data_IF_449845228059
#
_entry.id   IF_449845228059
#
_cell.length_a   1.000
_cell.length_b   1.000
_cell.length_c   1.000
_cell.angle_alpha   90.00
_cell.angle_beta   90.00
_cell.angle_gamma   90.00
#
_symmetry.space_group_name_H-M   'P 1'
#
loop_
_entity.id
_entity.type
_entity.pdbx_description
1 polymer ?
#
# COMPACT_ATOMS: atom_id res chain seq x y z
N UNK A 1 21.30 5.48 16.41
CA UNK A 1 22.30 6.10 16.04
C UNK A 1 22.51 5.50 14.28
N UNK A 2 22.10 6.42 13.53
CA UNK A 2 22.56 5.99 12.28
C UNK A 2 23.71 5.38 11.68
N UNK A 3 23.95 3.58 11.60
CA UNK A 3 25.33 3.47 11.04
C UNK A 3 25.17 3.85 9.93
N UNK A 4 26.84 4.55 9.84
CA UNK A 4 27.86 4.54 8.73
C UNK A 4 28.05 3.59 7.88
N UNK A 5 28.28 3.62 6.55
CA UNK A 5 29.00 2.73 6.04
C UNK A 5 30.00 2.33 6.08
N UNK A 6 31.40 2.85 6.79
CA UNK A 6 31.90 2.47 7.29
C UNK A 6 32.04 1.38 8.64
N UNK A 7 31.02 1.54 9.31
CA UNK A 7 30.66 0.86 10.74
C UNK A 7 29.80 -0.24 10.08
N UNK A 8 28.82 -0.28 9.28
CA UNK A 8 28.49 -1.40 8.53
C UNK A 8 29.43 -2.18 8.20
N UNK A 9 30.79 -1.70 7.16
CA UNK A 9 31.69 -2.47 6.55
C UNK A 9 32.42 -3.45 7.88
N UNK A 10 32.64 -2.28 9.42
CA UNK A 10 33.62 -2.81 10.39
C UNK A 10 32.36 -4.15 11.08
N UNK A 11 31.35 -4.22 11.35
CA UNK A 11 30.71 -4.91 12.11
C UNK A 11 30.40 -5.88 11.27
N UNK A 12 30.03 -5.75 9.88
CA UNK A 12 29.35 -6.94 8.72
C UNK A 12 30.31 -7.12 7.63
N UNK A 13 31.30 -6.52 7.65
CA UNK A 13 32.27 -7.09 6.47
C UNK A 13 31.50 -6.68 5.17
N UNK A 14 32.62 -7.18 3.85
CA UNK A 14 32.39 -6.85 2.76
C UNK A 14 31.31 -7.47 1.92
N UNK A 15 30.50 -6.46 1.46
CA UNK A 15 29.52 -7.44 1.10
C UNK A 15 29.41 -9.05 -0.69
N UNK A 16 28.59 -9.47 -0.51
CA UNK A 16 28.58 -10.33 -1.25
C UNK A 16 28.42 -9.84 -2.86
N UNK A 17 27.56 -9.03 -3.03
CA UNK A 17 27.26 -8.59 -4.17
C UNK A 17 26.68 -6.93 -4.16
N UNK A 18 27.62 -6.46 -4.92
CA UNK A 18 26.43 -4.83 -5.09
C UNK A 18 25.62 -5.09 -5.87
N UNK A 19 24.30 -4.62 -5.69
CA UNK A 19 23.14 -4.73 -6.87
C UNK A 19 22.91 -3.46 -7.35
N UNK A 20 23.39 -2.04 -6.89
CA UNK A 20 23.45 -0.85 -7.34
C UNK A 20 23.84 0.03 -6.37
N UNK A 21 24.39 1.10 -7.21
CA UNK A 21 25.81 2.14 -6.72
C UNK A 21 25.40 3.10 -7.97
N UNK A 22 24.65 4.47 -7.58
CA UNK A 22 24.00 5.12 -8.19
C UNK A 22 24.67 6.71 -7.67
N UNK A 23 25.52 6.40 -6.61
CA UNK A 23 26.27 8.03 -5.73
C UNK A 23 25.51 8.46 -4.58
N UNK A 24 24.11 8.00 -4.87
CA UNK A 24 23.39 8.89 -3.33
C UNK A 24 22.90 7.12 -2.66
N UNK A 25 21.94 6.39 -3.64
CA UNK A 25 21.91 4.86 -2.93
C UNK A 25 22.71 3.77 -3.18
N UNK A 26 23.12 3.06 -2.30
CA UNK A 26 23.54 1.88 -1.93
C UNK A 26 23.01 0.78 -1.86
N UNK A 27 23.15 -0.79 -2.83
CA UNK A 27 22.35 -1.53 -2.39
C UNK A 27 23.31 -3.10 -2.69
N UNK A 28 23.71 -3.61 -1.15
CA UNK A 28 24.38 -4.57 -1.20
C UNK A 28 23.38 -5.81 -0.94
N UNK A 29 24.10 -6.97 -1.05
CA UNK A 29 23.23 -8.50 -0.92
C UNK A 29 24.60 -8.61 -0.34
N UNK A 30 23.88 -9.50 1.18
CA UNK A 30 24.72 -10.41 1.87
C UNK A 30 23.65 -11.80 2.12
N UNK A 31 24.34 -13.09 1.50
CA UNK A 31 23.93 -14.30 1.51
C UNK A 31 24.22 -15.19 2.44
N UNK A 32 23.56 -15.15 3.20
CA UNK A 32 23.80 -16.05 4.72
C UNK A 32 24.23 -17.45 4.37
N UNK A 33 23.55 -17.83 3.13
CA UNK A 33 23.67 -19.42 2.50
C UNK A 33 25.18 -19.76 2.14
N UNK A 34 25.48 -19.11 1.58
CA UNK A 34 27.27 -19.06 1.11
C UNK A 34 28.23 -19.11 2.32
N UNK A 35 27.83 -18.84 3.72
CA UNK A 35 29.05 -18.92 4.66
C UNK A 35 28.84 -20.32 5.33
N UNK A 36 27.67 -21.14 5.92
CA UNK A 36 27.23 -22.21 6.54
C UNK A 36 27.05 -23.43 5.41
N UNK A 37 26.54 -23.25 4.14
CA UNK A 37 26.07 -24.27 3.53
C UNK A 37 26.86 -25.43 3.22
N UNK A 38 28.34 -24.88 3.44
CA UNK A 38 29.12 -25.79 3.12
C UNK A 38 29.31 -26.97 4.09
N UNK A 39 29.03 -26.91 5.58
CA UNK A 39 28.67 -27.55 6.97
C UNK A 39 27.87 -28.61 6.85
N UNK A 40 26.71 -27.63 5.96
CA UNK A 40 25.53 -29.08 5.62
C UNK A 40 25.23 -29.69 4.88
N UNK A 41 26.71 -29.40 3.66
CA UNK A 41 27.30 -30.34 2.62
C UNK A 41 27.86 -31.30 3.16
N UNK A 42 28.64 -31.21 4.05
CA UNK A 42 29.99 -32.03 5.04
C UNK A 42 29.05 -32.70 6.16
N UNK A 43 28.05 -32.40 6.73
CA UNK A 43 27.10 -33.21 8.00
C UNK A 43 26.16 -34.67 7.23
N UNK A 44 25.75 -34.13 5.93
CA UNK A 44 24.59 -35.06 5.27
C UNK A 44 25.26 -36.31 4.20
N UNK A 45 26.63 -36.03 3.97
CA UNK A 45 27.27 -36.34 2.84
C UNK A 45 28.11 -37.86 3.16
N UNK A 46 28.36 -37.94 4.58
CA UNK A 46 28.71 -39.32 5.06
C UNK A 46 27.65 -40.59 5.21
N UNK A 47 26.81 -40.28 5.11
CA UNK A 47 25.32 -41.20 5.78
C UNK A 47 24.73 -42.40 4.93
N UNK A 48 24.87 -41.32 3.44
CA UNK A 48 24.37 -42.05 2.29
C UNK A 48 25.58 -43.05 1.55
N UNK A 49 26.31 -43.04 1.78
CA UNK A 49 27.88 -43.85 1.33
C UNK A 49 27.31 -45.37 1.21
N UNK A 50 26.66 -45.56 2.37
CA UNK A 50 26.61 -47.00 2.77
C UNK A 50 24.90 -47.49 1.56
N UNK A 51 24.51 -46.98 1.41
CA UNK A 51 23.31 -47.36 0.47
C UNK A 51 23.30 -46.76 -0.79
N UNK A 52 24.30 -47.03 -1.61
CA UNK A 52 24.07 -46.67 -3.20
C UNK A 52 23.79 -45.32 -3.61
N UNK A 53 24.75 -44.45 -3.48
CA UNK A 53 24.64 -43.30 -4.58
C UNK A 53 23.83 -42.21 -3.66
N UNK A 54 24.23 -40.85 -4.84
CA UNK A 54 23.26 -39.86 -4.46
C UNK A 54 22.30 -39.66 -5.63
N UNK A 55 21.26 -40.62 -5.73
CA UNK A 55 20.43 -40.69 -6.86
C UNK A 55 19.05 -40.24 -6.43
N UNK A 56 18.81 -39.75 -5.21
CA UNK A 56 17.71 -38.93 -5.02
C UNK A 56 18.07 -37.63 -4.12
N UNK A 57 18.13 -36.59 -5.01
CA UNK A 57 18.15 -35.48 -5.28
C UNK A 57 16.64 -35.09 -5.80
N UNK A 58 15.08 -34.92 -5.64
CA UNK A 58 14.61 -34.01 -5.56
C UNK A 58 13.24 -33.77 -4.47
N UNK A 59 13.32 -34.42 -3.56
CA UNK A 59 12.51 -34.41 -2.42
C UNK A 59 12.50 -33.93 -1.26
N UNK A 60 13.38 -33.28 -0.31
CA UNK A 60 13.70 -32.53 0.52
C UNK A 60 13.37 -31.22 0.00
N UNK A 61 13.43 -30.58 -0.82
CA UNK A 61 13.14 -29.47 -0.94
C UNK A 61 11.54 -28.49 -0.88
N UNK A 62 10.61 -29.46 -0.25
CA UNK A 62 9.04 -28.86 0.12
C UNK A 62 8.78 -29.03 1.14
N UNK A 63 9.79 -29.72 2.21
CA UNK A 63 9.61 -29.73 3.59
C UNK A 63 10.53 -28.67 4.12
N UNK A 64 11.80 -28.06 3.75
CA UNK A 64 12.56 -26.63 4.10
C UNK A 64 12.44 -25.36 3.66
N UNK A 65 11.32 -25.52 2.93
CA UNK A 65 10.82 -24.10 2.12
C UNK A 65 10.61 -22.54 3.00
N UNK A 66 10.39 -23.86 4.84
CA UNK A 66 10.46 -22.43 6.08
C UNK A 66 11.74 -22.30 6.48
N UNK A 67 13.13 -22.64 5.66
CA UNK A 67 14.54 -22.38 6.65
C UNK A 67 15.00 -21.57 5.05
N UNK A 68 14.85 -21.42 4.03
CA UNK A 68 15.44 -20.44 2.75
C UNK A 68 15.69 -19.62 3.70
N UNK A 69 16.57 -19.23 4.39
CA UNK A 69 17.31 -17.88 4.67
C UNK A 69 17.65 -16.87 3.32
N UNK A 70 16.30 -16.05 3.29
CA UNK A 70 16.59 -15.21 1.68
C UNK A 70 17.78 -14.21 2.16
N UNK A 71 18.54 -14.26 0.85
CA UNK A 71 19.65 -13.08 1.09
C UNK A 71 19.25 -11.43 1.52
N UNK A 72 19.84 -11.55 2.53
CA UNK A 72 19.97 -10.46 3.33
C UNK A 72 20.39 -9.19 2.51
N UNK A 73 19.81 -8.00 2.10
CA UNK A 73 20.07 -7.08 1.64
C UNK A 73 20.59 -5.84 2.53
N UNK A 74 21.35 -4.86 2.40
CA UNK A 74 21.39 -3.56 3.00
C UNK A 74 21.48 -2.49 2.66
N UNK A 75 20.46 -1.71 2.38
CA UNK A 75 20.06 -0.23 1.92
C UNK A 75 20.98 1.06 2.37
N UNK A 76 21.87 1.87 1.85
CA UNK A 76 22.42 2.78 2.50
C UNK A 76 21.61 4.03 1.06
N UNK A 77 21.66 5.21 1.91
CA UNK A 77 21.40 6.53 1.58
C UNK A 77 22.56 7.46 1.71
N UNK A 78 23.24 8.23 0.81
CA UNK A 78 23.70 9.14 1.64
C UNK A 78 25.27 8.85 2.45
N UNK A 79 25.35 7.29 2.43
CA UNK A 79 27.05 6.46 3.08
C UNK A 79 26.19 6.22 4.74
N UNK A 80 24.62 6.54 4.64
CA UNK A 80 23.82 5.77 6.14
C UNK A 80 23.52 4.90 5.82
N UNK A 81 23.45 3.85 7.14
CA UNK A 81 22.60 2.90 6.76
C UNK A 81 20.59 3.13 6.75
N UNK A 82 19.96 3.02 5.29
CA UNK A 82 18.57 3.44 5.49
C UNK A 82 17.71 2.05 6.38
N UNK A 83 17.82 1.06 5.52
CA UNK A 83 17.58 -0.38 6.17
C UNK A 83 18.04 -1.68 5.64
N UNK A 84 18.28 -2.43 6.29
CA UNK A 84 18.34 -3.98 5.44
C UNK A 84 17.29 -5.21 6.24
N UNK A 85 17.27 -6.34 5.34
CA UNK A 85 16.31 -7.37 5.51
C UNK A 85 16.53 -8.52 4.52
N UNK A 86 15.50 -9.31 4.44
CA UNK A 86 14.99 -9.95 2.81
C UNK A 86 14.16 -8.77 1.94
N UNK A 87 14.73 -9.16 0.83
CA UNK A 87 14.04 -8.55 -0.42
C UNK A 87 12.49 -8.01 -0.18
N UNK A 88 11.55 -8.70 0.25
CA UNK A 88 10.35 -8.14 0.17
C UNK A 88 10.13 -7.32 1.88
N UNK A 89 11.39 -7.22 2.75
CA UNK A 89 11.15 -6.30 3.64
C UNK A 89 11.88 -4.78 3.24
N UNK A 90 12.88 -4.88 1.84
CA UNK A 90 12.77 -3.59 1.56
C UNK A 90 12.01 -3.06 0.43
N UNK A 91 11.52 -3.67 -0.53
CA UNK A 91 10.78 -3.02 -1.65
C UNK A 91 9.07 -2.21 -0.77
N UNK A 92 9.04 -3.00 0.61
CA UNK A 92 8.00 -1.94 1.61
C UNK A 92 8.78 -0.89 2.43
N UNK A 93 9.77 -1.06 2.65
CA UNK A 93 10.90 -0.07 3.32
C UNK A 93 11.30 1.05 2.50
N UNK A 94 11.29 0.78 1.38
CA UNK A 94 11.56 1.74 0.12
C UNK A 94 11.03 3.34 0.82
N UNK A 95 9.80 3.35 1.14
CA UNK A 95 8.96 4.39 1.69
C UNK A 95 9.67 4.84 2.95
N UNK A 96 10.23 4.63 3.73
CA UNK A 96 10.82 4.56 4.59
C UNK A 96 12.58 5.70 4.42
N UNK A 97 13.12 5.40 3.50
CA UNK A 97 14.09 5.36 3.21
C UNK A 97 14.34 7.05 1.53
N UNK A 98 13.32 7.39 1.79
CA UNK A 98 12.85 8.84 1.10
C UNK A 98 12.61 9.44 2.02
N UNK A 99 12.37 8.91 3.18
CA UNK A 99 11.37 10.30 4.49
C UNK A 99 12.47 10.48 5.53
N UNK A 100 13.76 9.80 5.51
CA UNK A 100 14.91 9.90 6.42
C UNK A 100 15.56 11.27 6.30
N UNK A 101 14.98 11.61 5.52
CA UNK A 101 15.85 13.36 5.58
C UNK A 101 15.18 14.51 5.96
N UNK A 102 13.68 14.28 6.19
CA UNK A 102 13.10 15.51 6.69
C UNK A 102 12.85 15.79 8.11
N UNK A 103 14.07 16.51 8.75
CA UNK A 103 13.31 16.88 9.64
C UNK A 103 11.84 17.74 10.01
N UNK A 104 11.57 16.93 10.70
CA UNK A 104 9.89 17.91 11.27
C UNK A 104 10.46 19.07 12.75
N UNK A 105 10.51 20.01 11.86
CA UNK A 105 10.69 21.49 12.63
C UNK A 105 11.47 22.21 11.91
N UNK A 106 11.36 23.10 11.35
CA UNK A 106 11.28 24.50 11.28
C UNK A 106 10.17 25.18 9.96
N UNK A 107 9.61 26.24 10.33
CA UNK A 107 8.67 27.21 9.64
C UNK A 107 9.76 27.67 8.93
N UNK A 108 10.17 27.53 7.61
CA UNK A 108 11.39 27.93 6.87
C UNK A 108 11.03 27.93 5.68
N UNK A 109 10.34 28.37 4.79
CA UNK A 109 10.76 28.06 3.19
C UNK A 109 11.89 27.36 2.37
N UNK A 110 11.24 26.15 2.25
CA UNK A 110 12.09 24.85 1.69
C UNK A 110 11.04 23.86 1.13
N UNK A 111 11.11 24.08 -0.28
CA UNK A 111 10.01 23.07 -0.76
C UNK A 111 9.83 22.13 -0.78
N UNK A 112 8.62 21.11 -0.38
CA UNK A 112 7.81 20.35 0.23
C UNK A 112 7.40 19.99 -1.63
N UNK A 113 7.37 18.75 -1.50
CA UNK A 113 6.20 18.66 -3.01
C UNK A 113 4.93 19.27 -2.96
N UNK A 114 4.35 19.86 -4.60
CA UNK A 114 3.13 20.64 -3.89
C UNK A 114 2.15 19.90 -3.91
N UNK A 115 1.24 19.98 -2.47
CA UNK A 115 0.16 19.23 -2.64
C UNK A 115 -1.09 19.50 -3.80
N UNK A 116 -1.61 18.48 -3.96
CA UNK A 116 -2.72 18.55 -5.62
C UNK A 116 -3.82 19.14 -5.00
N UNK A 117 -4.00 19.67 -5.75
CA UNK A 117 -5.65 20.61 -5.71
C UNK A 117 -6.27 19.47 -5.94
N UNK A 118 -7.59 18.39 -5.14
CA UNK A 118 -7.89 17.86 -5.41
C UNK A 118 -9.45 18.18 -5.48
N UNK A 119 -10.72 17.36 -5.19
CA UNK A 119 -12.32 17.50 -5.51
C UNK A 119 -12.54 16.26 -5.54
N UNK A 120 -13.94 16.21 -4.51
CA UNK A 120 -14.23 14.61 -4.56
C UNK A 120 -16.04 14.69 -3.73
N UNK A 121 -16.57 14.70 -4.18
CA UNK A 121 -17.70 14.88 -4.32
C UNK A 121 -19.01 14.32 -4.60
N UNK A 122 -20.52 13.66 -4.31
CA UNK A 122 -21.38 12.95 -4.50
C UNK A 122 -22.44 12.83 -3.58
N UNK A 123 -23.11 12.34 -3.78
CA UNK A 123 -24.34 11.60 -3.35
C UNK A 123 -24.03 10.17 -2.17
N UNK A 124 -23.20 9.77 -2.60
CA UNK A 124 -22.70 8.41 -1.86
C UNK A 124 -22.50 8.97 -0.19
N UNK A 125 -22.65 7.91 0.98
CA UNK A 125 -22.74 8.15 2.13
C UNK A 125 -22.70 7.42 2.88
N UNK A 126 -22.14 7.27 4.10
CA UNK A 126 -22.15 6.20 5.21
C UNK A 126 -23.23 4.83 4.85
N UNK A 127 -24.51 5.53 5.24
CA UNK A 127 -25.89 4.60 5.20
C UNK A 127 -26.25 3.98 3.58
N UNK A 128 -25.36 4.55 2.48
CA UNK A 128 -25.19 4.03 1.11
C UNK A 128 -24.26 3.43 0.91
N UNK A 129 -23.12 3.29 1.46
CA UNK A 129 -22.12 2.22 1.02
C UNK A 129 -21.90 0.82 0.80
N UNK A 130 -22.97 0.41 2.22
CA UNK A 130 -23.16 -0.98 2.29
C UNK A 130 -23.99 -1.73 0.83
N UNK A 131 -24.63 -1.02 0.06
CA UNK A 131 -24.79 -1.31 -0.85
C UNK A 131 -24.21 -2.07 -2.20
N UNK A 132 -22.97 -1.03 -2.06
CA UNK A 132 -21.72 -1.25 -3.19
C UNK A 132 -20.70 -1.86 -3.05
N UNK A 133 -20.87 -3.18 -2.72
CA UNK A 133 -19.72 -3.93 -2.33
C UNK A 133 -18.23 -4.53 -3.34
N UNK A 134 -19.09 -4.48 -4.47
CA UNK A 134 -18.33 -4.88 -5.75
C UNK A 134 -18.44 -4.30 -6.68
N UNK A 135 -17.43 -3.70 -6.67
CA UNK A 135 -17.35 -2.44 -7.68
C UNK A 135 -16.06 -2.93 -8.97
N UNK A 136 -16.57 -2.19 -10.09
CA UNK A 136 -15.33 -2.69 -11.06
C UNK A 136 -15.04 -1.02 -11.71
N UNK A 137 -13.32 -1.14 -12.05
CA UNK A 137 -13.00 0.13 -12.58
C UNK A 137 -12.68 -0.35 -14.10
N UNK A 138 -13.35 0.45 -14.97
CA UNK A 138 -13.26 0.56 -16.52
C UNK A 138 -11.62 0.99 -16.52
N UNK A 139 -11.07 0.62 -17.97
CA UNK A 139 -10.12 1.21 -18.62
C UNK A 139 -10.12 2.83 -18.66
N UNK A 140 -9.40 3.65 -17.69
CA UNK A 140 -9.49 5.06 -18.17
C UNK A 140 -9.00 5.32 -19.50
N UNK A 141 -9.19 6.54 -20.56
CA UNK A 141 -8.71 7.85 -21.25
C UNK A 141 -7.43 8.00 -20.89
N UNK A 142 -6.64 7.60 -22.55
CA UNK A 142 -5.44 7.97 -22.16
C UNK A 142 -5.12 9.57 -22.15
N UNK A 143 -3.91 9.88 -21.59
CA UNK A 143 -4.08 11.37 -21.72
C UNK A 143 -3.26 11.68 -23.03
N UNK A 144 -3.21 12.79 -23.33
CA UNK A 144 -2.78 13.31 -24.75
C UNK A 144 -1.04 13.02 -24.89
N UNK A 145 -0.76 12.28 -25.98
CA UNK A 145 0.11 11.72 -26.31
C UNK A 145 0.88 10.24 -25.21
N UNK A 146 0.56 10.37 -24.01
CA UNK A 146 1.00 9.34 -22.87
C UNK A 146 -0.15 7.82 -23.35
N UNK A 147 -0.05 7.18 -24.41
CA UNK A 147 -0.58 5.88 -24.04
C UNK A 147 -0.22 5.21 -23.08
N UNK A 148 -1.18 4.17 -22.59
CA UNK A 148 -0.94 3.58 -21.45
C UNK A 148 -1.18 3.93 -19.69
N UNK A 149 -1.34 5.45 -20.28
CA UNK A 149 -1.67 6.60 -18.37
C UNK A 149 -2.82 5.89 -18.04
N UNK A 150 -3.84 5.74 -19.13
CA UNK A 150 -4.96 4.87 -18.27
C UNK A 150 -5.07 4.00 -17.54
N UNK A 151 -4.19 3.35 -18.24
CA UNK A 151 -4.25 1.60 -17.40
C UNK A 151 -4.00 1.64 -16.46
N UNK A 152 -2.84 2.73 -16.28
CA UNK A 152 -1.59 2.99 -14.92
C UNK A 152 -2.37 3.32 -13.69
N UNK A 153 -3.17 4.58 -14.39
CA UNK A 153 -4.01 4.72 -13.14
C UNK A 153 -5.33 3.75 -12.79
N UNK A 154 -5.63 3.60 -13.63
CA UNK A 154 -7.14 2.59 -13.33
C UNK A 154 -6.38 1.21 -12.25
N UNK A 155 -4.82 0.99 -12.36
CA UNK A 155 -4.53 0.03 -11.83
C UNK A 155 -4.00 0.54 -10.44
N UNK A 156 -3.67 1.90 -10.23
CA UNK A 156 -3.63 2.43 -8.71
C UNK A 156 -5.20 2.65 -8.16
N UNK A 157 -6.11 3.00 -9.05
CA UNK A 157 -7.66 3.04 -8.41
C UNK A 157 -8.26 1.80 -7.70
N UNK A 158 -7.80 0.50 -8.76
CA UNK A 158 -7.89 -0.76 -7.86
C UNK A 158 -7.68 -1.32 -7.02
N UNK A 159 -6.28 -0.39 -7.07
CA UNK A 159 -4.95 -1.01 -5.78
C UNK A 159 -5.46 -0.15 -4.46
N UNK A 160 -5.91 0.97 -4.61
CA UNK A 160 -6.25 1.95 -3.68
C UNK A 160 -7.97 1.31 -3.11
N UNK A 161 -8.69 0.81 -3.52
CA UNK A 161 -10.07 0.25 -3.41
C UNK A 161 -9.84 -0.54 -2.80
N UNK A 162 -9.14 -1.50 -3.13
CA UNK A 162 -8.84 -3.04 -2.27
C UNK A 162 -8.59 -2.70 -1.22
N UNK A 163 -7.77 -1.60 -0.45
CA UNK A 163 -7.18 -1.35 0.67
C UNK A 163 -8.67 -0.42 1.45
N UNK A 164 -9.57 -0.20 0.87
CA UNK A 164 -10.75 0.40 1.40
C UNK A 164 -11.49 -0.77 1.57
N UNK A 165 -11.18 -2.18 1.58
CA UNK A 165 -12.57 -3.57 1.89
C UNK A 165 -13.16 -3.13 0.67
N UNK A 166 -12.91 -2.87 -0.59
CA UNK A 166 -13.90 -3.19 -1.83
C UNK A 166 -13.84 -4.30 -2.69
N UNK A 167 -15.00 -4.93 -2.77
CA UNK A 167 -14.36 -6.23 -3.35
C UNK A 167 -14.47 -5.38 -4.89
N UNK A 168 -13.26 -6.27 -5.94
CA UNK A 168 -13.00 -5.52 -7.56
C UNK A 168 -13.25 -6.77 -8.44
N UNK A 169 -14.27 -6.22 -8.92
CA UNK A 169 -14.18 -7.23 -10.19
C UNK A 169 -12.55 -7.25 -10.85
N UNK A 170 -12.52 -8.52 -11.29
CA UNK A 170 -10.99 -8.88 -12.09
C UNK A 170 -11.11 -8.39 -13.36
N UNK A 171 -10.19 -7.40 -13.97
CA UNK A 171 -9.78 -7.21 -14.95
C UNK A 171 -9.95 -7.98 -16.35
N UNK A 172 -9.46 -9.34 -16.36
CA UNK A 172 -10.20 -10.52 -17.26
C UNK A 172 -11.20 -10.93 -17.13
N UNK A 173 -11.96 -10.68 -16.84
CA UNK A 173 -13.81 -10.29 -16.99
C UNK A 173 -14.41 -9.51 -17.74
N UNK A 174 -13.86 -8.23 -16.90
CA UNK A 174 -13.94 -6.93 -18.02
C UNK A 174 -13.38 -6.93 -19.20
N UNK A 175 -12.30 -7.54 -19.60
CA UNK A 175 -11.54 -7.91 -21.10
C UNK A 175 -12.28 -8.79 -21.85
N UNK A 176 -12.87 -9.76 -20.66
CA UNK A 176 -13.51 -11.09 -21.55
C UNK A 176 -15.31 -9.88 -22.17
N UNK A 177 -15.99 -9.32 -21.54
CA UNK A 177 -17.17 -9.19 -21.49
C UNK A 177 -16.97 -7.56 -23.21
N UNK A 178 -15.97 -7.71 -22.72
CA UNK A 178 -15.36 -6.16 -24.18
C UNK A 178 -15.12 -6.82 -25.01
N UNK A 179 -14.74 -7.86 -25.25
CA UNK A 179 -14.48 -8.90 -26.73
C UNK A 179 -15.46 -9.43 -27.08
N UNK A 180 -16.24 -9.76 -26.48
CA UNK A 180 -17.63 -9.94 -26.63
C UNK A 180 -18.48 -8.93 -27.32
N UNK A 181 -18.83 -7.54 -26.76
CA UNK A 181 -19.07 -6.84 -27.44
C UNK A 181 -18.54 -5.81 -28.60
N UNK A 182 -17.40 -6.49 -29.40
CA UNK A 182 -17.15 -6.03 -30.49
C UNK A 182 -17.42 -4.91 -31.46
N UNK A 183 -16.60 -3.98 -30.72
CA UNK A 183 -16.09 -2.58 -31.49
C UNK A 183 -17.33 -1.52 -31.29
N UNK A 184 -16.99 -0.60 -30.37
CA UNK A 184 -17.84 0.44 -30.28
C UNK A 184 -17.17 1.13 -29.15
N UNK A 185 -15.88 1.07 -28.74
CA UNK A 185 -14.94 1.69 -27.67
C UNK A 185 -13.83 2.66 -27.73
N UNK A 186 -14.15 3.69 -28.80
CA UNK A 186 -13.05 4.49 -29.37
C UNK A 186 -13.62 5.44 -28.20
N UNK A 187 -14.69 5.75 -27.89
CA UNK A 187 -15.31 6.50 -26.35
C UNK A 187 -16.20 5.65 -25.93
N UNK A 188 -16.14 5.31 -24.39
CA UNK A 188 -16.97 4.77 -24.12
C UNK A 188 -18.21 5.04 -23.49
N UNK A 189 -19.39 5.31 -24.40
CA UNK A 189 -20.59 6.37 -23.89
C UNK A 189 -21.09 5.37 -22.45
N UNK A 190 -21.81 6.12 -21.59
CA UNK A 190 -22.23 5.66 -20.62
C UNK A 190 -23.18 4.64 -20.34
N UNK A 191 -24.15 4.30 -21.60
CA UNK A 191 -24.91 3.01 -21.35
C UNK A 191 -23.84 2.01 -21.69
N UNK A 192 -23.01 2.64 -22.46
CA UNK A 192 -21.89 0.88 -22.73
C UNK A 192 -21.17 0.64 -20.88
N UNK A 193 -20.83 1.52 -20.42
CA UNK A 193 -20.48 1.51 -19.60
C UNK A 193 -21.19 0.77 -18.41
N UNK A 194 -22.82 1.18 -18.35
CA UNK A 194 -23.77 0.18 -17.55
C UNK A 194 -23.76 -1.29 -18.12
N UNK A 195 -23.80 -1.51 -19.35
CA UNK A 195 -23.84 -3.02 -19.36
C UNK A 195 -23.07 -3.71 -19.56
N UNK A 196 -21.75 -3.24 -19.44
CA UNK A 196 -20.55 -4.32 -18.93
C UNK A 196 -20.79 -4.29 -17.60
N UNK A 197 -20.96 -3.06 -16.97
CA UNK A 197 -21.40 -2.97 -15.34
C UNK A 197 -21.96 -4.27 -14.59
N UNK A 198 -23.61 -4.41 -15.38
CA UNK A 198 -24.18 -5.36 -15.10
C UNK A 198 -23.52 -6.82 -15.48
N UNK A 199 -23.66 -7.07 -16.35
CA UNK A 199 -22.55 -8.54 -16.97
C UNK A 199 -21.11 -8.91 -16.08
N UNK A 200 -20.51 -8.09 -15.68
CA UNK A 200 -19.49 -8.25 -14.64
C UNK A 200 -20.33 -8.54 -13.18
N UNK A 201 -21.46 -8.14 -13.03
CA UNK A 201 -22.37 -8.13 -11.65
C UNK A 201 -21.66 -7.09 -10.49
N UNK A 202 -20.97 -6.12 -11.09
CA UNK A 202 -20.72 -5.40 -10.08
C UNK A 202 -22.10 -3.90 -10.11
N UNK A 203 -22.04 -3.50 -8.68
CA UNK A 203 -22.76 -2.51 -8.16
C UNK A 203 -22.73 -1.12 -8.42
N UNK A 204 -21.37 -0.79 -8.87
CA UNK A 204 -21.25 0.59 -9.27
C UNK A 204 -19.55 0.39 -10.04
N UNK A 205 -19.84 1.26 -10.96
CA UNK A 205 -18.92 0.84 -11.78
C UNK A 205 -17.93 2.43 -11.94
N UNK A 206 -16.38 2.35 -12.30
CA UNK A 206 -15.66 3.86 -12.52
C UNK A 206 -15.28 3.56 -13.76
N UNK A 207 -15.38 4.63 -14.11
CA UNK A 207 -14.81 5.53 -15.38
C UNK A 207 -13.97 6.91 -15.12
N UNK A 208 -13.17 6.99 -15.80
CA UNK A 208 -12.33 8.78 -16.09
C UNK A 208 -11.46 8.32 -16.74
N UNK A 209 -10.73 9.59 -17.07
CA UNK A 209 -9.48 10.42 -18.05
C UNK A 209 -8.08 10.77 -17.32
N UNK A 210 -7.39 10.93 -18.03
CA UNK A 210 -6.37 11.75 -17.86
C UNK A 210 -6.17 12.73 -18.48
N UNK A 211 -6.94 13.90 -17.60
CA UNK A 211 -6.65 15.06 -18.94
C UNK A 211 -4.97 15.68 -19.10
N UNK A 212 -3.96 15.32 -18.25
CA UNK A 212 -3.37 15.75 -18.37
C UNK A 212 -1.69 15.21 -18.06
N UNK A 213 -0.74 14.41 -18.89
CA UNK A 213 0.57 13.27 -18.39
C UNK A 213 1.54 14.06 -18.86
N UNK A 214 2.91 15.13 -18.49
CA UNK A 214 3.57 15.12 -18.97
C UNK A 214 4.50 15.41 -18.31
N UNK A 215 5.47 15.48 -19.03
CA UNK A 215 7.27 15.31 -18.03
C UNK A 215 8.40 16.60 -19.28
N UNK A 216 8.44 17.37 -18.33
CA UNK A 216 9.28 18.72 -18.70
C UNK A 216 10.78 18.07 -18.55
N UNK A 217 11.68 17.30 -19.11
CA UNK A 217 12.64 16.70 -18.52
C UNK A 217 14.14 18.18 -18.36
N UNK A 218 14.10 19.16 -18.97
CA UNK A 218 14.25 20.25 -19.35
C UNK A 218 14.58 21.10 -17.72
N UNK A 219 12.62 21.81 -17.94
CA UNK A 219 12.33 22.09 -16.51
C UNK A 219 12.47 21.55 -15.60
N UNK A 220 12.67 20.18 -15.21
CA UNK A 220 12.37 19.33 -14.26
C UNK A 220 10.77 19.31 -13.67
N UNK A 221 9.91 19.68 -14.81
CA UNK A 221 8.80 19.63 -13.92
C UNK A 221 7.68 18.75 -14.38
N UNK A 222 6.94 17.79 -13.89
CA UNK A 222 5.97 17.03 -14.16
C UNK A 222 4.25 17.61 -13.92
N UNK A 223 3.54 17.19 -14.83
CA UNK A 223 1.98 18.08 -14.64
C UNK A 223 1.00 16.61 -14.80
N UNK A 224 0.28 16.28 -13.83
CA UNK A 224 -0.80 15.43 -13.84
C UNK A 224 -2.38 16.06 -13.64
N UNK A 225 -3.09 15.62 -14.24
CA UNK A 225 -4.33 16.15 -14.45
C UNK A 225 -5.14 14.73 -14.87
N UNK A 226 -6.11 14.43 -14.05
CA UNK A 226 -7.37 13.31 -14.10
C UNK A 226 -8.44 13.22 -13.41
N UNK A 227 -9.14 12.95 -13.62
CA UNK A 227 -10.95 12.75 -13.32
C UNK A 227 -11.33 11.24 -12.76
N UNK A 228 -12.21 11.16 -11.74
CA UNK A 228 -12.79 9.76 -12.42
C UNK A 228 -14.23 10.05 -11.55
N UNK A 229 -15.17 9.08 -12.19
CA UNK A 229 -16.89 9.34 -11.97
C UNK A 229 -17.06 7.51 -11.43
N UNK A 230 -18.04 7.68 -10.19
CA UNK A 230 -18.11 6.22 -9.71
C UNK A 230 -19.77 6.22 -9.82
N UNK A 231 -20.50 5.48 -10.36
CA UNK A 231 -21.83 5.58 -11.53
C UNK A 231 -22.73 4.03 -10.94
N UNK A 232 -23.52 4.44 -10.18
CA UNK A 232 -24.66 3.08 -9.95
C UNK A 232 -25.24 2.19 -11.51
N UNK A 233 -24.92 1.14 -11.34
CA UNK A 233 -24.57 0.26 -12.18
C UNK A 233 -26.21 -0.22 -12.81
N UNK A 234 -27.11 0.09 -11.64
CA UNK A 234 -28.52 -0.88 -12.07
C UNK A 234 -29.56 0.98 -12.53
N UNK A 235 -29.16 2.03 -11.90
CA UNK A 235 -29.78 3.45 -11.76
C UNK A 235 -29.28 4.62 -12.98
N UNK A 236 -28.24 4.48 -13.51
CA UNK A 236 -26.90 4.86 -14.07
C UNK A 236 -26.55 6.51 -13.03
N UNK A 237 -26.86 6.34 -11.87
CA UNK A 237 -26.58 7.74 -10.86
C UNK A 237 -25.51 7.68 -10.79
N UNK A 238 -24.69 9.14 -10.90
CA UNK A 238 -23.30 9.20 -10.05
C UNK A 238 -23.76 9.50 -8.59
N UNK A 239 -22.81 8.50 -7.85
CA UNK A 239 -22.54 8.31 -6.83
C UNK A 239 -21.22 9.21 -6.29
N UNK A 240 -20.00 9.47 -7.10
CA UNK A 240 -19.24 10.18 -6.47
C UNK A 240 -18.65 10.59 -7.99
N UNK A 241 -17.59 12.08 -7.90
CA UNK A 241 -17.49 12.67 -9.09
C UNK A 241 -15.58 12.61 -8.13
N UNK A 242 -14.87 12.69 -8.35
CA UNK A 242 -13.37 12.72 -8.40
C UNK A 242 -12.70 14.04 -9.11
N UNK A 243 -12.05 14.93 -9.12
CA UNK A 243 -11.05 15.45 -9.82
C UNK A 243 -9.99 15.71 -9.06
N UNK A 244 -8.88 16.01 -9.70
CA UNK A 244 -7.32 16.31 -9.43
C UNK A 244 -6.22 16.74 -10.46
N UNK A 245 -5.77 18.00 -9.60
CA UNK A 245 -4.15 17.45 -10.76
C UNK A 245 -3.07 18.18 -9.83
N UNK A 246 -2.00 18.06 -10.20
CA UNK A 246 -0.70 19.30 -9.70
C UNK A 246 0.51 19.23 -10.33
N UNK A 247 1.23 20.15 -10.75
CA UNK A 247 1.92 20.52 -11.03
C UNK A 247 3.44 20.45 -10.19
N UNK A 248 4.44 19.40 -10.69
CA UNK A 248 5.35 19.24 -9.31
C UNK A 248 6.85 19.76 -9.70
N UNK A 249 7.82 20.48 -9.57
CA UNK A 249 8.79 20.28 -9.73
C UNK A 249 9.57 19.48 -9.68
N UNK A 250 9.80 18.37 -9.89
CA UNK A 250 10.60 16.94 -9.94
C UNK A 250 10.86 16.31 -10.82
N UNK A 251 11.71 15.80 -11.03
CA UNK A 251 12.56 14.63 -12.12
C UNK A 251 11.94 13.24 -11.99
N UNK A 252 10.44 13.35 -10.98
CA UNK A 252 9.95 11.92 -10.81
C UNK A 252 8.94 11.58 -11.96
N UNK A 253 8.70 10.40 -11.86
CA UNK A 253 8.04 9.63 -12.88
C UNK A 253 6.45 10.72 -12.64
N UNK A 254 5.60 11.07 -13.54
CA UNK A 254 4.45 11.40 -13.37
C UNK A 254 3.59 10.39 -13.03
N UNK A 255 3.65 9.00 -13.26
CA UNK A 255 2.79 7.83 -12.20
C UNK A 255 2.64 8.45 -10.74
N UNK A 256 4.03 9.12 -10.14
CA UNK A 256 4.01 9.36 -8.71
C UNK A 256 3.31 10.35 -8.04
N UNK A 257 3.17 11.08 -9.11
CA UNK A 257 1.96 12.37 -9.09
C UNK A 257 0.74 11.70 -9.16
N UNK A 258 0.35 10.91 -10.12
CA UNK A 258 -0.77 10.58 -10.32
C UNK A 258 -1.56 9.44 -9.06
N UNK A 259 -0.53 8.98 -8.74
CA UNK A 259 -0.96 8.05 -7.25
C UNK A 259 -1.25 8.68 -6.42
N UNK A 260 -0.51 10.22 -6.35
CA UNK A 260 -0.84 11.30 -4.81
C UNK A 260 -2.36 11.40 -5.13
N UNK A 261 -2.45 12.22 -6.51
CA UNK A 261 -4.23 12.61 -6.81
C UNK A 261 -4.82 11.69 -6.42
N UNK A 262 -4.80 10.55 -7.08
CA UNK A 262 -5.62 9.15 -6.68
C UNK A 262 -5.89 8.84 -5.00
N UNK A 263 -4.98 8.92 -4.60
CA UNK A 263 -5.11 8.89 -3.15
C UNK A 263 -5.68 10.01 -2.47
N UNK A 264 -5.51 10.68 -2.84
CA UNK A 264 -6.27 12.12 -2.38
C UNK A 264 -7.98 12.41 -2.69
N UNK A 265 -8.44 11.63 -3.75
CA UNK A 265 -9.69 11.69 -4.33
C UNK A 265 -10.45 10.41 -2.81
N UNK A 266 -9.67 9.22 -3.50
CA UNK A 266 -10.10 7.96 -2.78
C UNK A 266 -10.06 8.35 -0.67
N UNK A 267 -9.11 9.38 -0.72
CA UNK A 267 -9.16 9.52 0.84
C UNK A 267 -10.29 10.42 1.52
N UNK A 268 -11.01 11.26 0.50
CA UNK A 268 -12.25 12.31 0.64
C UNK A 268 -13.22 11.07 0.50
N UNK A 269 -13.15 10.72 -0.99
CA UNK A 269 -14.52 8.83 -0.46
C UNK A 269 -14.93 8.16 0.18
N UNK A 270 -13.48 7.72 0.90
CA UNK A 270 -13.50 6.86 1.75
C UNK A 270 -13.94 7.66 3.61
N UNK A 271 -13.71 9.06 3.01
CA UNK A 271 -13.94 10.07 4.35
C UNK A 271 -15.68 10.40 4.70
N UNK A 272 -16.17 10.62 3.04
CA UNK A 272 -17.09 11.03 3.35
C UNK A 272 -18.78 9.83 3.49
N UNK A 273 -17.94 8.23 2.82
CA UNK A 273 -18.55 6.87 2.80
C UNK A 273 -18.15 6.63 4.57
N UNK A 274 -17.26 6.84 5.59
CA UNK A 274 -17.08 6.42 6.62
C UNK A 274 -16.50 4.90 6.31
N UNK A 275 -15.68 5.01 5.40
CA UNK A 275 -14.91 3.83 5.42
C UNK A 275 -13.28 3.85 5.81
N UNK A 276 -13.29 5.51 6.18
CA UNK A 276 -12.04 5.79 6.60
C UNK A 276 -12.24 7.23 7.37
N UNK A 277 -12.03 7.66 8.77
CA UNK A 277 -12.46 8.31 9.76
C UNK A 277 -10.77 9.64 8.96
N UNK A 278 -11.71 10.73 9.30
CA UNK A 278 -10.77 11.78 9.03
C UNK A 278 -9.41 11.84 9.64
N UNK A 279 -9.28 11.49 11.13
CA UNK A 279 -8.11 11.31 11.45
C UNK A 279 -7.10 9.93 11.24
N UNK A 280 -5.98 10.14 11.53
CA UNK A 280 -5.12 9.03 11.14
C UNK A 280 -3.90 9.02 12.42
N UNK A 281 -3.51 7.31 13.10
CA UNK A 281 -2.97 7.10 14.27
C UNK A 281 -1.50 6.68 13.45
N UNK A 282 -1.24 6.44 12.07
CA UNK A 282 -0.01 6.12 11.71
C UNK A 282 0.27 4.62 12.24
N UNK A 283 -0.83 3.55 11.86
CA UNK A 283 -0.68 2.09 12.34
C UNK A 283 -1.07 1.30 11.33
N UNK A 284 -0.12 0.10 10.86
CA UNK A 284 -0.82 -0.97 10.15
C UNK A 284 -0.91 -1.87 10.60
N UNK A 285 -1.97 -2.54 10.86
CA UNK A 285 -2.39 -3.94 11.46
C UNK A 285 -3.61 -4.85 10.80
N UNK A 286 -3.43 -6.24 10.80
CA UNK A 286 -4.03 -6.92 10.54
C UNK A 286 -5.23 -7.45 11.67
N UNK A 287 -6.33 -7.73 10.91
CA UNK A 287 -7.33 -8.27 11.65
C UNK A 287 -7.11 -9.80 11.54
N UNK A 288 -7.06 -10.57 12.80
CA UNK A 288 -6.69 -11.63 12.93
C UNK A 288 -8.05 -12.72 14.23
N UNK A 289 -8.28 -13.50 13.96
CA UNK A 289 -9.07 -14.32 14.82
C UNK A 289 -8.44 -15.67 15.36
N UNK A 290 -8.19 -15.65 16.61
CA UNK A 290 -7.83 -16.39 18.03
C UNK A 290 -8.63 -16.94 18.88
N UNK A 291 -9.05 -18.44 18.47
CA UNK A 291 -9.47 -18.99 19.86
C UNK A 291 -11.29 -17.84 20.03
N UNK A 292 -11.95 -17.85 18.55
CA UNK A 292 -13.15 -17.68 18.50
C UNK A 292 -12.89 -16.20 18.56
N UNK A 293 -12.16 -15.12 18.97
CA UNK A 293 -11.94 -14.01 19.00
C UNK A 293 -11.00 -12.84 18.02
N UNK A 294 -11.88 -12.09 17.65
CA UNK A 294 -10.82 -11.09 16.56
C UNK A 294 -10.30 -9.93 17.72
N UNK A 295 -8.93 -9.51 16.96
CA UNK A 295 -8.31 -9.14 17.59
C UNK A 295 -7.63 -7.95 16.25
N UNK A 296 -6.75 -6.83 16.32
CA UNK A 296 -5.88 -6.32 15.51
C UNK A 296 -4.56 -6.74 15.90
N UNK A 297 -3.90 -7.44 14.79
CA UNK A 297 -2.39 -7.56 15.20
C UNK A 297 -1.50 -6.31 14.87
N UNK A 298 -1.02 -5.68 15.67
CA UNK A 298 0.06 -4.42 15.01
C UNK A 298 1.30 -4.83 14.35
N UNK A 299 1.44 -4.32 12.75
CA UNK A 299 2.21 -5.36 11.98
C UNK A 299 3.51 -4.09 11.52
N UNK A 300 2.99 -2.49 11.43
CA UNK A 300 3.84 -1.86 11.55
C UNK A 300 3.51 -0.13 12.28
N UNK A 301 4.13 0.47 12.84
CA UNK A 301 3.80 2.19 13.42
C UNK A 301 5.04 2.78 11.98
N UNK A 302 4.33 3.84 12.22
CA UNK A 302 4.95 5.03 10.86
C UNK A 302 5.67 5.89 12.02
N UNK A 303 6.70 6.19 11.61
CA UNK A 303 7.67 6.71 12.94
C UNK A 303 7.09 8.58 13.04
N UNK A 304 6.66 8.83 13.71
CA UNK A 304 6.65 10.71 14.03
C UNK A 304 5.21 10.72 14.30
N UNK A 305 4.36 9.60 13.85
CA UNK A 305 2.90 9.53 14.11
C UNK A 305 2.36 9.20 15.40
N UNK A 306 1.04 9.71 15.65
CA UNK A 306 0.29 9.21 17.30
C UNK A 306 1.00 8.02 18.03
N UNK A 307 0.23 6.95 17.22
CA UNK A 307 0.48 5.92 17.48
C UNK A 307 1.92 5.10 18.18
N UNK A 308 2.75 5.54 17.51
CA UNK A 308 4.17 5.73 18.09
C UNK A 308 4.43 6.78 19.16
N UNK A 309 3.83 7.58 18.95
CA UNK A 309 4.08 8.64 20.52
C UNK A 309 3.31 8.37 21.32
N UNK A 310 2.23 7.54 21.35
CA UNK A 310 1.61 7.14 22.56
C UNK A 310 2.01 5.60 22.88
N UNK A 311 3.24 5.27 22.46
CA UNK A 311 3.69 3.98 22.91
C UNK A 311 2.74 2.96 22.58
N UNK A 312 2.28 2.44 21.13
CA UNK A 312 2.17 2.12 20.90
C UNK A 312 3.13 0.72 19.67
N UNK A 313 3.27 -0.44 19.60
CA UNK A 313 4.43 -1.10 19.36
C UNK A 313 4.16 -2.17 18.65
N UNK A 314 4.97 -2.48 18.00
CA UNK A 314 4.80 -3.77 16.63
C UNK A 314 4.67 -4.88 17.70
N UNK A 315 3.72 -5.77 17.46
CA UNK A 315 3.04 -6.88 18.13
C UNK A 315 2.43 -6.94 19.30
N UNK A 316 2.00 -5.66 19.27
CA UNK A 316 0.68 -5.24 20.14
C UNK A 316 -0.66 -6.01 19.47
N UNK A 317 -1.33 -6.58 20.61
CA UNK A 317 -2.62 -6.97 20.07
C UNK A 317 -3.98 -6.08 20.31
N UNK A 318 -4.44 -5.33 19.64
CA UNK A 318 -5.75 -4.48 19.61
C UNK A 318 -6.61 -5.65 20.19
N UNK A 319 -7.49 -5.36 21.06
CA UNK A 319 -9.20 -6.23 21.02
C UNK A 319 -10.17 -4.96 21.63
N UNK A 320 -9.83 -4.06 21.84
CA UNK A 320 -11.16 -3.03 21.16
C UNK A 320 -10.48 -1.76 20.87
N UNK A 321 -11.61 -0.87 20.80
CA UNK A 321 -11.16 0.57 20.64
C UNK A 321 -12.58 1.30 21.12
N UNK A 322 -12.48 2.52 21.93
CA UNK A 322 -13.10 3.35 22.48
C UNK A 322 -14.30 2.60 23.46
N UNK A 323 -13.70 1.49 24.28
CA UNK A 323 -14.67 1.01 25.05
C UNK A 323 -15.59 -0.19 24.19
N UNK A 324 -15.56 -0.36 23.05
CA UNK A 324 -16.57 -1.32 21.74
C UNK A 324 -15.07 -2.45 21.67
N UNK A 325 -15.60 -3.54 21.90
CA UNK A 325 -14.65 -4.90 21.82
C UNK A 325 -14.54 -5.30 20.05
N UNK A 326 -13.81 -5.97 19.73
CA UNK A 326 -13.33 -6.48 18.75
C UNK A 326 -13.88 -7.65 18.82
N UNK A 327 -14.06 -8.62 19.79
CA UNK A 327 -13.96 -9.91 20.05
C UNK A 327 -15.60 -10.68 19.20
N UNK A 328 -15.91 -10.04 18.60
CA UNK A 328 -17.69 -10.26 17.85
C UNK A 328 -17.79 -9.75 16.64
N UNK A 329 -16.62 -9.39 16.23
CA UNK A 329 -17.12 -8.45 14.50
C UNK A 329 -16.76 -9.09 13.63
N UNK A 330 -16.96 -9.32 12.32
CA UNK A 330 -17.32 -10.37 11.46
C UNK A 330 -16.69 -10.33 10.73
N UNK A 331 -16.19 -9.01 10.28
CA UNK A 331 -15.43 -8.59 9.25
C UNK A 331 -14.75 -7.50 9.22
N UNK A 332 -13.80 -7.44 8.49
CA UNK A 332 -12.59 -6.04 8.08
C UNK A 332 -13.15 -4.89 8.53
N UNK A 333 -14.43 -4.82 7.56
CA UNK A 333 -15.00 -3.18 7.56
C UNK A 333 -15.72 -2.87 8.61
N UNK A 334 -16.41 -3.95 9.72
CA UNK A 334 -17.00 -3.90 10.89
C UNK A 334 -15.79 -3.36 12.08
N UNK A 335 -14.43 -4.20 11.80
CA UNK A 335 -13.47 -3.91 13.08
C UNK A 335 -12.76 -2.60 12.76
N UNK A 336 -12.63 -1.70 11.39
CA UNK A 336 -12.22 -0.35 11.00
C UNK A 336 -13.38 0.32 11.62
N UNK A 337 -14.80 0.47 11.55
CA UNK A 337 -15.78 1.19 11.79
C UNK A 337 -15.60 0.97 13.22
N UNK A 338 -15.27 -0.02 13.98
CA UNK A 338 -15.25 0.04 15.79
C UNK A 338 -13.99 1.08 15.71
N UNK A 339 -12.82 0.96 15.35
CA UNK A 339 -11.63 1.65 15.80
C UNK A 339 -11.44 3.24 14.27
N UNK A 340 -12.85 3.56 14.02
CA UNK A 340 -12.69 4.66 13.46
C UNK A 340 -12.65 5.90 14.44
N UNK A 341 -12.13 6.96 13.88
CA UNK A 341 -11.55 7.85 14.66
C UNK A 341 -11.89 9.72 13.71
N UNK A 342 -11.99 10.87 13.84
CA UNK A 342 -12.23 12.20 13.44
C UNK A 342 -10.74 13.07 14.09
N UNK A 343 -10.07 13.92 12.49
CA UNK A 343 -8.88 14.38 13.48
C UNK A 343 -9.43 15.28 15.21
N UNK A 344 -8.10 15.21 15.30
CA UNK A 344 -8.06 15.78 16.88
C UNK A 344 -9.22 15.06 18.15
N UNK A 345 -9.63 13.99 17.86
CA UNK A 345 -10.18 12.98 18.79
C UNK A 345 -9.46 11.96 19.32
N UNK A 346 -9.99 11.90 20.83
CA UNK A 346 -9.16 10.17 21.39
C UNK A 346 -9.45 9.15 20.95
N UNK A 347 -8.54 8.44 20.49
CA UNK A 347 -8.96 6.65 20.47
C UNK A 347 -7.83 5.88 21.38
N UNK A 348 -9.41 5.22 21.92
CA UNK A 348 -8.84 4.74 23.58
C UNK A 348 -8.58 3.26 22.74
N UNK A 349 -7.29 2.87 22.85
CA UNK A 349 -7.00 1.27 22.49
C UNK A 349 -6.85 0.41 23.48
N UNK A 350 -7.93 -0.72 23.95
CA UNK A 350 -7.59 -1.51 24.69
C UNK A 350 -6.62 -2.83 24.45
N UNK A 351 -5.38 -2.71 24.61
CA UNK A 351 -4.31 -3.88 24.15
C UNK A 351 -3.99 -4.88 25.03
N UNK A 352 -3.51 -6.15 24.37
CA UNK A 352 -2.45 -7.17 25.15
C UNK A 352 -1.39 -7.03 24.43
N UNK A 353 -0.60 -6.77 25.58
CA UNK A 353 1.05 -6.69 25.21
C UNK A 353 2.11 -8.18 25.98
N UNK A 354 2.33 -8.97 24.98
CA UNK A 354 2.73 -10.29 25.82
C UNK A 354 1.21 -10.98 27.19
N UNK A 355 0.41 -10.75 26.45
CA UNK A 355 -0.62 -11.65 27.52
C UNK A 355 -1.23 -10.28 28.54
N UNK A 356 -0.81 -9.40 28.58
CA UNK A 356 -1.25 -8.39 29.81
C UNK A 356 -1.83 -7.24 29.13
N UNK A 357 -3.15 -6.29 30.12
CA UNK A 357 -3.96 -5.81 29.33
C UNK A 357 -3.53 -4.42 29.65
N UNK A 358 -3.17 -3.76 28.66
CA UNK A 358 -2.95 -2.03 28.87
C UNK A 358 -4.14 -1.51 28.23
N UNK A 359 -4.76 0.05 28.47
CA UNK A 359 -5.04 0.95 27.71
C UNK A 359 -4.11 2.31 27.57
N UNK A 360 -4.67 2.18 25.86
CA UNK A 360 -3.46 3.47 25.46
C UNK A 360 -4.77 4.28 24.83
N UNK A 361 -4.60 5.94 25.37
CA UNK A 361 -5.18 7.15 24.61
C UNK A 361 -3.94 7.45 23.34
N UNK A 362 -4.65 7.50 21.88
CA UNK A 362 -3.98 7.98 21.09
C UNK A 362 -4.68 9.41 20.25
N UNK A 363 -4.08 10.69 20.16
CA UNK A 363 -5.03 11.69 19.66
C UNK A 363 -4.14 11.54 18.02
N UNK A 364 -5.64 11.45 17.49
CA UNK A 364 -5.44 11.36 15.91
C UNK A 364 -5.42 12.47 15.46
N UNK A 365 -4.31 12.88 14.28
CA UNK A 365 -3.59 14.04 13.48
C UNK A 365 -4.58 13.97 12.09
N UNK A 366 -4.91 15.06 11.31
CA UNK A 366 -5.40 15.12 10.52
C UNK A 366 -4.74 14.34 9.18
N UNK A 367 -5.59 13.77 8.41
CA UNK A 367 -5.10 12.75 7.64
C UNK A 367 -4.91 13.64 6.22
N UNK A 368 -4.04 13.56 5.65
CA UNK A 368 -3.39 13.97 4.82
C UNK A 368 -4.36 14.32 3.75
N UNK A 369 -4.93 14.97 2.88
CA UNK A 369 -6.13 15.56 1.72
C UNK A 369 -7.25 15.43 1.99
N UNK A 370 -7.26 15.37 3.60
CA UNK A 370 -8.94 16.29 3.72
C UNK A 370 -8.98 17.76 4.50
#
# INVERSE_FOLDING_TARGET
>A
MPMTKAQVLDEIGRPDRVLRDDGRMLVWEYSVTARNQWLYELGLCPISVWIGGCVIYPFTNIAMERQREYPQHVVLVNEELCTWGPPVAILQRRKSCEVAGVPHGRTGTGAGRPEPVVTGLGPINRETIDRYRTMAVMLFEDGPNAPGSGSRVAGIVTTLLLDLDMNMVERAKLDEVLKEQVIQLTHADDANVLKVGKLVGAQAIIVGGVQQWEQHGEARTNAVSLSLRMIDVETGQLLFNGEGHVTDQTTDDPESSARIIVHRILARFGSQTGLLGSGRIGVNWELLESGGSCYYAVRELRSGLPAEKAGLHVGDEVVGCNGLSLAGVKSEREAKRVCQIEAGQSLKLDIRRGGSPLELGIIAEPRPGL
#
